data_IF_104891728947
#
_entry.id   IF_104891728947
#
_cell.length_a   1.000
_cell.length_b   1.000
_cell.length_c   1.000
_cell.angle_alpha   90.00
_cell.angle_beta   90.00
_cell.angle_gamma   90.00
#
_symmetry.space_group_name_H-M   'P 1'
#
loop_
_entity.id
_entity.type
_entity.pdbx_description
1 polymer ?
#
# COMPACT_ATOMS: atom_id res chain seq x y z
N UNK A 1 -21.89 46.89 1.83
CA UNK A 1 -22.40 45.33 0.97
C UNK A 1 -20.96 45.62 0.41
N UNK A 2 -19.80 44.84 0.05
CA UNK A 2 -18.50 44.80 -0.04
C UNK A 2 -19.07 44.88 -1.92
N UNK A 3 -17.78 45.75 -2.76
CA UNK A 3 -17.93 45.72 -4.05
C UNK A 3 -17.81 44.59 -4.61
N UNK A 4 -18.90 44.21 -5.69
CA UNK A 4 -18.36 42.77 -6.63
C UNK A 4 -17.46 43.09 -7.38
N UNK A 5 -16.48 43.47 -6.96
CA UNK A 5 -15.31 43.23 -7.70
C UNK A 5 -14.23 42.69 -6.03
N UNK A 6 -14.47 43.05 -5.16
CA UNK A 6 -14.04 42.60 -3.70
C UNK A 6 -14.35 41.30 -3.77
N UNK A 7 -15.55 40.90 -4.02
CA UNK A 7 -16.15 39.70 -3.55
C UNK A 7 -15.05 38.18 -5.42
N UNK A 8 -15.26 39.09 -6.39
CA UNK A 8 -14.39 38.45 -7.32
C UNK A 8 -12.78 37.95 -6.85
N UNK A 9 -12.66 38.80 -6.31
CA UNK A 9 -11.13 38.48 -6.04
C UNK A 9 -10.83 37.43 -4.51
N UNK A 10 -11.63 37.63 -3.90
CA UNK A 10 -12.13 36.41 -2.89
C UNK A 10 -12.36 35.26 -3.56
N UNK A 11 -13.36 35.08 -4.61
CA UNK A 11 -13.59 33.71 -4.95
C UNK A 11 -12.54 33.56 -5.81
N UNK A 12 -11.85 34.23 -7.05
CA UNK A 12 -10.24 33.76 -7.72
C UNK A 12 -9.66 33.04 -6.67
N UNK A 13 -8.96 34.27 -5.52
CA UNK A 13 -7.73 32.86 -4.61
C UNK A 13 -8.53 32.26 -3.49
N UNK A 14 -9.52 32.20 -2.99
CA UNK A 14 -10.30 30.61 -2.79
C UNK A 14 -10.00 29.51 -3.48
N UNK A 15 -10.01 29.46 -5.04
CA UNK A 15 -10.17 29.04 -6.42
C UNK A 15 -8.75 28.44 -6.22
N UNK A 16 -7.95 29.48 -6.34
CA UNK A 16 -6.30 29.01 -6.39
C UNK A 16 -5.91 28.21 -5.24
N UNK A 17 -6.58 28.43 -4.10
CA UNK A 17 -6.18 27.73 -2.93
C UNK A 17 -6.97 26.27 -3.24
N UNK A 18 -7.67 26.12 -3.07
CA UNK A 18 -8.53 24.57 -3.29
C UNK A 18 -7.44 23.70 -4.65
N UNK A 19 -7.31 24.33 -5.85
CA UNK A 19 -6.20 23.96 -6.53
C UNK A 19 -4.90 23.72 -6.34
N UNK A 20 -4.11 24.71 -5.74
CA UNK A 20 -3.30 24.65 -4.59
C UNK A 20 -3.24 23.24 -3.89
N UNK A 21 -4.51 22.79 -3.26
CA UNK A 21 -4.77 22.26 -1.89
C UNK A 21 -4.35 20.53 -2.74
N UNK A 22 -5.22 20.31 -3.84
CA UNK A 22 -5.58 19.26 -4.82
C UNK A 22 -4.51 18.78 -5.27
N UNK A 23 -3.36 19.70 -5.85
CA UNK A 23 -2.45 19.47 -6.61
C UNK A 23 -0.94 19.10 -5.56
N UNK A 24 -1.30 19.88 -3.87
CA UNK A 24 0.23 19.26 -3.10
C UNK A 24 -0.98 17.67 -2.23
N UNK A 25 -1.45 17.67 -2.12
CA UNK A 25 -2.19 16.31 -1.83
C UNK A 25 -1.85 15.21 -2.74
N UNK A 26 -1.04 14.56 -2.14
CA UNK A 26 -0.63 13.33 -2.48
C UNK A 26 -1.74 12.19 -2.87
N UNK A 27 -3.17 12.32 -2.09
CA UNK A 27 -3.85 11.94 -2.25
C UNK A 27 -4.78 11.94 -3.32
N UNK A 28 -4.98 13.60 -3.89
CA UNK A 28 -5.88 13.48 -4.76
C UNK A 28 -5.18 13.70 -6.00
N UNK A 29 -3.62 14.23 -5.51
CA UNK A 29 -2.74 14.43 -7.26
C UNK A 29 -2.88 13.29 -7.79
N UNK A 30 -3.02 12.03 -7.58
CA UNK A 30 -2.39 10.46 -7.55
C UNK A 30 -3.76 10.33 -8.17
N UNK A 31 -4.79 11.38 -8.13
CA UNK A 31 -6.16 10.94 -9.44
C UNK A 31 -5.58 11.26 -10.39
N UNK A 32 -5.35 12.74 -10.88
CA UNK A 32 -5.10 13.45 -11.86
C UNK A 32 -3.69 12.95 -12.72
N UNK A 33 -2.74 13.31 -11.82
CA UNK A 33 -1.32 12.51 -12.34
C UNK A 33 -1.13 11.28 -11.94
N UNK A 34 -1.17 10.75 -13.48
CA UNK A 34 -1.01 9.35 -13.57
C UNK A 34 1.31 8.94 -13.72
N UNK A 35 1.82 10.34 -13.81
CA UNK A 35 3.17 10.08 -13.95
C UNK A 35 3.56 10.18 -12.27
N UNK A 36 3.16 10.94 -11.39
CA UNK A 36 3.61 10.61 -10.11
C UNK A 36 2.56 9.05 -9.33
N UNK A 37 1.69 8.69 -10.46
CA UNK A 37 1.77 6.89 -9.48
C UNK A 37 2.69 6.55 -10.01
N UNK A 38 3.17 6.51 -11.60
CA UNK A 38 4.12 5.46 -11.88
C UNK A 38 5.34 5.56 -11.07
N UNK A 39 6.30 7.11 -11.03
CA UNK A 39 6.98 7.38 -10.38
C UNK A 39 7.24 6.75 -8.75
N UNK A 40 6.03 6.65 -7.84
CA UNK A 40 6.09 6.01 -6.78
C UNK A 40 6.32 4.57 -6.73
N UNK A 41 5.25 3.89 -7.95
CA UNK A 41 5.86 2.61 -7.83
C UNK A 41 6.98 1.90 -8.49
N UNK A 42 7.33 2.99 -9.03
CA UNK A 42 8.89 2.34 -9.30
C UNK A 42 9.84 3.31 -8.62
N UNK A 43 9.52 4.34 -7.68
CA UNK A 43 10.60 4.22 -6.97
C UNK A 43 10.77 3.33 -5.78
N UNK A 44 9.36 2.86 -5.60
CA UNK A 44 9.45 1.49 -4.42
C UNK A 44 10.05 0.65 -4.97
N UNK A 45 9.86 -0.02 -6.42
CA UNK A 45 10.75 -1.16 -6.69
C UNK A 45 12.18 -1.09 -6.77
N UNK A 46 12.80 0.38 -7.50
CA UNK A 46 13.78 0.57 -7.09
C UNK A 46 14.48 0.37 -6.12
N UNK A 47 13.74 1.12 -5.04
CA UNK A 47 14.25 0.93 -3.48
C UNK A 47 14.34 -0.19 -2.51
N UNK A 48 13.38 -1.10 -3.22
CA UNK A 48 13.32 -2.81 -2.99
C UNK A 48 14.60 -3.63 -3.40
N UNK A 49 14.80 -2.82 -4.47
CA UNK A 49 15.94 -3.86 -5.34
C UNK A 49 16.82 -3.24 -4.64
N UNK A 50 17.34 -1.99 -4.50
CA UNK A 50 18.56 -1.33 -3.88
C UNK A 50 18.78 -2.15 -2.46
N UNK A 51 17.86 -2.02 -1.67
CA UNK A 51 18.28 -2.26 -0.37
C UNK A 51 17.77 -4.02 -0.22
N UNK A 52 17.64 -4.81 -1.34
CA UNK A 52 17.39 -6.14 -1.10
C UNK A 52 16.52 -6.81 -0.80
N UNK A 53 15.38 -5.86 -0.17
CA UNK A 53 14.30 -6.24 0.67
C UNK A 53 13.11 -5.05 1.06
N UNK A 54 11.58 -5.49 0.74
CA UNK A 54 10.75 -5.08 1.17
C UNK A 54 10.72 -4.19 2.02
N UNK A 55 10.46 -2.77 2.32
CA UNK A 55 10.60 -1.78 3.81
C UNK A 55 8.76 -1.53 3.71
N UNK A 56 8.38 -2.69 4.70
CA UNK A 56 6.97 -2.35 5.24
C UNK A 56 6.37 -0.90 5.20
N UNK A 57 7.43 0.44 5.93
CA UNK A 57 6.77 1.50 5.71
C UNK A 57 6.51 2.17 4.29
N UNK A 58 7.72 1.91 3.85
CA UNK A 58 7.15 2.46 2.26
C UNK A 58 6.39 1.57 1.31
N UNK A 59 5.83 0.19 1.43
CA UNK A 59 5.10 -0.46 1.07
C UNK A 59 2.89 0.38 1.04
N UNK A 60 3.66 0.46 2.80
CA UNK A 60 2.13 1.03 3.56
C UNK A 60 1.77 2.90 2.73
N UNK A 61 3.23 3.24 2.90
CA UNK A 61 3.27 4.87 2.30
C UNK A 61 2.56 4.85 0.82
N UNK A 62 3.23 3.43 0.31
CA UNK A 62 2.51 3.46 -1.87
C UNK A 62 1.11 3.14 -1.72
N UNK A 63 0.90 2.24 -1.21
CA UNK A 63 -0.44 1.70 -0.87
C UNK A 63 -1.76 3.12 -0.43
N UNK A 64 -1.56 4.11 0.31
CA UNK A 64 -2.27 5.13 0.52
C UNK A 64 -2.06 6.42 -0.63
N UNK A 65 -0.56 6.06 -1.13
CA UNK A 65 -0.74 7.28 -1.91
C UNK A 65 -0.58 7.43 -3.12
N UNK A 66 -0.78 6.13 -3.92
CA UNK A 66 -0.71 5.36 -4.65
C UNK A 66 -2.38 5.64 -5.67
N UNK A 67 -3.14 5.42 -5.14
CA UNK A 67 -4.44 6.16 -5.11
C UNK A 67 -5.35 5.83 -3.86
N UNK A 68 -6.68 6.95 -3.95
CA UNK A 68 -7.63 6.93 -3.16
C UNK A 68 -8.08 5.58 -2.96
N UNK A 69 -8.39 4.96 -1.72
CA UNK A 69 -9.04 3.79 -1.57
C UNK A 69 -9.96 3.46 0.16
N UNK A 70 -10.25 2.95 0.38
CA UNK A 70 -10.53 2.36 1.85
C UNK A 70 -9.75 0.94 2.01
N UNK A 71 -9.58 1.26 3.49
CA UNK A 71 -8.93 0.60 4.72
C UNK A 71 -10.08 0.02 5.44
N UNK A 72 -10.26 -1.16 5.40
CA UNK A 72 -11.45 -2.11 5.87
C UNK A 72 -11.09 -3.14 6.73
N UNK A 73 -10.80 -2.81 8.34
CA UNK A 73 -10.52 -3.64 9.23
C UNK A 73 -11.60 -4.92 9.72
N UNK A 74 -11.28 -6.17 10.09
CA UNK A 74 -12.03 -7.08 10.19
C UNK A 74 -11.19 -8.00 11.62
N UNK A 75 -11.67 -7.90 12.73
CA UNK A 75 -11.07 -8.44 13.66
C UNK A 75 -11.19 -9.62 13.53
N UNK A 76 -12.41 -10.42 13.36
CA UNK A 76 -12.67 -11.34 13.54
C UNK A 76 -12.81 -12.42 12.60
N UNK A 77 -12.22 -11.75 11.08
CA UNK A 77 -11.93 -12.53 9.93
C UNK A 77 -10.84 -13.57 10.05
N UNK A 78 -10.25 -14.16 11.10
CA UNK A 78 -8.69 -15.17 11.00
C UNK A 78 -9.82 -16.48 10.26
N UNK A 79 -8.80 -17.07 9.25
CA UNK A 79 -7.20 -16.67 9.13
C UNK A 79 -7.58 -15.76 7.63
N UNK A 80 -9.04 -15.42 7.15
CA UNK A 80 -8.97 -14.28 5.65
C UNK A 80 -8.29 -12.98 6.01
N UNK A 81 -8.25 -12.07 4.92
CA UNK A 81 -7.16 -10.69 5.28
C UNK A 81 -8.33 -9.94 6.60
N UNK A 82 -7.44 -9.99 7.46
CA UNK A 82 -8.06 -8.76 8.91
C UNK A 82 -8.02 -7.50 8.61
N UNK A 83 -7.00 -6.96 7.28
CA UNK A 83 -6.55 -5.62 6.89
C UNK A 83 -7.29 -5.73 5.22
N UNK A 84 -7.63 -5.49 4.79
CA UNK A 84 -8.33 -4.98 3.44
C UNK A 84 -8.28 -3.74 2.76
N UNK A 85 -7.36 -3.06 1.99
CA UNK A 85 -7.36 -1.58 1.23
C UNK A 85 -7.96 -1.86 -0.28
N UNK A 86 -8.86 -1.72 -0.34
CA UNK A 86 -9.69 -1.39 -2.17
C UNK A 86 -9.58 0.11 -2.72
N UNK A 87 -9.65 0.04 -3.62
CA UNK A 87 -9.18 1.46 -4.65
C UNK A 87 -9.32 0.55 -6.19
N UNK A 88 -9.89 1.63 -7.00
CA UNK A 88 -9.25 1.59 -8.55
C UNK A 88 -8.17 1.07 -9.22
N UNK A 89 -7.15 1.32 -8.41
CA UNK A 89 -5.92 0.97 -8.84
C UNK A 89 -5.01 0.31 -8.14
N UNK A 90 -5.51 0.20 -6.73
CA UNK A 90 -4.61 -0.60 -5.86
C UNK A 90 -5.13 -1.44 -4.59
N UNK A 91 -4.89 -2.91 -4.79
CA UNK A 91 -5.98 -3.64 -3.82
C UNK A 91 -4.61 -4.27 -2.88
N UNK A 92 -5.04 -4.21 -1.55
CA UNK A 92 -4.44 -5.36 -1.02
C UNK A 92 -5.00 -5.81 0.20
N UNK A 93 -4.83 -7.08 0.32
CA UNK A 93 -5.15 -7.75 1.52
C UNK A 93 -4.45 -8.64 2.35
N UNK A 94 -4.00 -8.30 3.46
CA UNK A 94 -3.49 -8.78 4.80
C UNK A 94 -3.96 -9.81 5.53
N UNK A 95 -2.99 -10.86 5.87
CA UNK A 95 -3.42 -12.02 6.64
C UNK A 95 -2.40 -12.36 7.51
N UNK A 96 -2.84 -13.08 8.93
CA UNK A 96 -2.05 -13.17 9.94
C UNK A 96 -1.57 -14.86 9.18
N UNK A 97 -0.40 -15.64 9.71
CA UNK A 97 -0.25 -16.95 8.86
C UNK A 97 1.14 -17.20 9.90
N UNK A 98 0.86 -18.48 10.61
CA UNK A 98 1.91 -19.32 11.59
C UNK A 98 3.18 -19.09 10.98
N UNK A 99 4.30 -19.10 11.74
CA UNK A 99 5.40 -18.89 11.52
C UNK A 99 6.40 -19.76 10.91
N UNK A 100 6.00 -21.37 11.31
CA UNK A 100 6.18 -22.60 10.57
C UNK A 100 5.78 -22.40 8.82
N UNK A 101 4.56 -21.94 8.70
CA UNK A 101 4.79 -21.26 7.00
C UNK A 101 5.24 -20.57 6.42
N UNK A 102 6.38 -20.16 6.96
CA UNK A 102 7.21 -19.29 6.37
C UNK A 102 8.50 -20.18 5.63
N UNK A 103 8.47 -21.59 6.06
CA UNK A 103 9.37 -22.65 5.37
C UNK A 103 8.62 -22.91 3.89
N UNK A 104 7.53 -23.24 3.97
CA UNK A 104 6.65 -23.91 2.69
C UNK A 104 7.21 -23.21 1.85
N UNK A 105 6.55 -23.86 0.55
CA UNK A 105 7.36 -23.74 -0.74
C UNK A 105 7.16 -22.17 -0.99
N UNK A 106 7.86 -21.81 -1.17
CA UNK A 106 8.00 -20.13 -1.50
C UNK A 106 8.88 -19.94 -3.09
N UNK A 107 7.57 -19.32 -3.79
CA UNK A 107 6.52 -18.16 -3.72
C UNK A 107 5.15 -18.88 -3.69
N UNK A 108 4.44 -18.52 -3.11
CA UNK A 108 2.99 -19.21 -2.84
C UNK A 108 1.91 -19.59 -4.33
N UNK A 109 2.80 -18.91 -5.56
CA UNK A 109 1.74 -18.58 -6.30
C UNK A 109 3.16 -19.07 -7.33
N UNK A 110 1.94 -19.89 -8.89
CA UNK A 110 2.75 -20.12 -9.82
C UNK A 110 3.25 -18.66 -10.89
N UNK A 111 4.57 -18.15 -10.54
CA UNK A 111 5.26 -17.40 -11.66
C UNK A 111 5.93 -17.64 -12.69
N UNK A 112 5.49 -19.12 -13.46
CA UNK A 112 5.79 -19.64 -14.56
C UNK A 112 5.61 -18.57 -15.66
N UNK A 113 7.10 -17.93 -16.54
CA UNK A 113 6.34 -16.94 -17.24
C UNK A 113 5.75 -15.31 -17.18
N UNK A 114 5.94 -15.37 -16.17
CA UNK A 114 5.95 -13.87 -15.69
C UNK A 114 7.22 -13.25 -15.22
N UNK A 115 7.03 -11.82 -15.54
CA UNK A 115 7.88 -10.76 -15.57
C UNK A 115 8.41 -10.60 -13.99
N UNK A 116 9.63 -11.52 -13.39
CA UNK A 116 9.62 -10.73 -11.82
C UNK A 116 10.61 -9.81 -11.86
N UNK A 117 10.08 -8.69 -10.98
CA UNK A 117 10.95 -7.57 -10.29
C UNK A 117 12.28 -7.69 -9.33
N UNK A 118 11.58 -8.38 -8.38
CA UNK A 118 11.99 -8.70 -7.22
C UNK A 118 11.76 -9.76 -6.88
N UNK A 119 12.87 -10.69 -6.29
CA UNK A 119 12.65 -11.57 -5.18
C UNK A 119 13.38 -12.15 -4.19
N UNK A 120 13.22 -12.64 -2.86
CA UNK A 120 14.17 -13.22 -2.29
C UNK A 120 13.07 -14.17 -1.24
N UNK A 121 13.84 -14.85 -0.31
CA UNK A 121 13.27 -15.62 0.13
C UNK A 121 11.73 -15.75 1.01
N UNK A 122 11.56 -14.55 1.32
CA UNK A 122 9.94 -13.82 1.68
C UNK A 122 9.07 -13.12 0.61
N UNK A 123 9.34 -12.72 0.13
CA UNK A 123 9.02 -11.62 -0.40
C UNK A 123 9.36 -11.45 -2.50
N UNK A 124 8.47 -11.14 -3.49
CA UNK A 124 8.03 -11.47 -4.70
C UNK A 124 7.45 -9.85 -5.16
N UNK A 125 7.94 -9.02 -6.04
CA UNK A 125 7.81 -8.41 -6.81
C UNK A 125 7.29 -8.91 -8.11
N UNK A 126 6.28 -8.81 -9.47
CA UNK A 126 5.94 -9.70 -10.49
C UNK A 126 5.33 -9.03 -11.21
N UNK A 127 4.99 -8.62 -12.23
CA UNK A 127 4.07 -8.20 -13.01
C UNK A 127 3.17 -9.53 -12.93
N UNK A 128 1.93 -9.47 -12.76
CA UNK A 128 0.99 -10.73 -13.31
C UNK A 128 0.63 -10.19 -14.62
N UNK A 129 0.29 -8.72 -15.23
CA UNK A 129 -0.19 -8.87 -16.12
C UNK A 129 0.38 -7.64 -17.30
N UNK A 130 0.20 -7.35 -17.95
CA UNK A 130 1.54 -6.18 -18.70
C UNK A 130 1.31 -4.84 -18.29
N UNK A 131 -0.29 -4.80 -17.32
CA UNK A 131 -0.47 -3.62 -16.03
C UNK A 131 -0.75 -3.67 -14.91
N UNK A 132 -0.35 -5.03 -14.54
CA UNK A 132 -0.78 -5.44 -13.15
C UNK A 132 0.59 -5.75 -12.55
N UNK A 133 1.06 -4.69 -11.76
CA UNK A 133 2.44 -5.18 -10.78
C UNK A 133 1.76 -6.14 -9.52
N UNK A 134 1.93 -7.33 -9.09
CA UNK A 134 1.71 -7.86 -8.17
C UNK A 134 2.82 -7.91 -6.71
N UNK A 135 2.65 -7.42 -5.96
CA UNK A 135 3.52 -7.30 -4.69
C UNK A 135 3.16 -8.76 -3.44
N UNK A 136 3.74 -9.52 -3.08
CA UNK A 136 3.90 -9.75 -1.93
C UNK A 136 4.50 -10.32 -0.93
N UNK A 137 4.43 -10.13 -0.07
CA UNK A 137 5.61 -10.76 1.17
C UNK A 137 5.02 -10.89 2.52
N UNK A 138 5.55 -11.84 2.98
CA UNK A 138 5.71 -12.39 4.39
C UNK A 138 6.68 -11.52 5.45
N UNK A 139 6.37 -10.64 6.79
CA UNK A 139 7.39 -9.97 7.06
C UNK A 139 6.94 -10.50 9.21
N UNK A 140 8.20 -10.25 9.93
CA UNK A 140 7.65 -10.90 11.35
C UNK A 140 6.68 -9.78 11.67
N UNK A 141 5.78 -10.31 12.64
CA UNK A 141 4.76 -9.14 13.72
C UNK A 141 5.88 -8.11 14.23
N UNK A 142 7.17 -8.21 14.67
CA UNK A 142 8.29 -6.88 15.64
C UNK A 142 7.95 -5.74 14.18
N UNK A 143 8.62 -6.02 13.25
CA UNK A 143 8.44 -5.33 11.79
C UNK A 143 7.51 -4.49 11.68
N UNK A 144 6.50 -5.31 11.72
CA UNK A 144 5.22 -4.64 10.99
C UNK A 144 4.12 -3.96 12.08
N UNK A 145 4.51 -4.24 13.56
CA UNK A 145 4.07 -3.23 14.67
C UNK A 145 4.72 -1.93 14.44
N UNK A 146 6.25 -1.56 13.89
CA UNK A 146 6.68 -0.46 13.77
C UNK A 146 5.79 0.08 12.32
N UNK A 147 5.51 0.06 11.07
CA UNK A 147 5.16 -0.22 9.79
C UNK A 147 3.59 0.51 9.69
N UNK A 148 3.01 -0.16 11.32
CA UNK A 148 1.31 0.43 11.47
C UNK A 148 1.53 1.40 12.41
N UNK A 149 0.40 2.42 12.05
CA UNK A 149 0.43 4.07 12.54
C UNK A 149 -0.91 3.09 13.71
N UNK A 150 -0.93 1.85 13.44
CA UNK A 150 -2.15 1.60 14.90
C UNK A 150 -1.26 0.87 15.76
N UNK A 151 -1.00 1.54 16.88
CA UNK A 151 -0.28 1.57 17.69
C UNK A 151 -0.42 1.39 19.12
N UNK A 152 -1.96 0.77 19.00
CA UNK A 152 -2.35 0.55 20.80
C UNK A 152 -3.13 -0.91 20.46
N UNK A 153 -2.14 -2.02 20.32
CA UNK A 153 -2.29 -3.42 20.47
C UNK A 153 -2.54 -3.61 21.91
N UNK A 154 -3.70 -3.55 22.63
CA UNK A 154 -3.99 -4.25 23.88
C UNK A 154 -3.55 -5.82 24.23
N UNK A 155 -3.18 -6.20 25.24
CA UNK A 155 -2.45 -6.85 25.79
C UNK A 155 -3.17 -8.47 25.02
N UNK A 156 -4.59 -8.24 25.31
CA UNK A 156 -5.68 -9.51 23.85
C UNK A 156 -4.88 -9.54 22.86
N UNK A 157 -4.43 -8.68 22.03
CA UNK A 157 -4.27 -8.12 20.37
C UNK A 157 -2.86 -9.19 20.35
N UNK A 158 -2.11 -8.37 21.25
CA UNK A 158 -0.46 -9.75 21.57
C UNK A 158 -0.33 -10.50 21.44
N UNK A 159 -1.83 -11.56 22.35
CA UNK A 159 -1.67 -12.58 21.87
C UNK A 159 -1.74 -13.35 20.59
N UNK A 160 -2.86 -12.87 19.86
CA UNK A 160 -3.27 -13.07 18.89
C UNK A 160 -1.80 -13.00 17.47
N UNK A 161 -0.98 -12.28 17.95
CA UNK A 161 0.09 -12.06 17.27
C UNK A 161 1.58 -12.95 17.42
N UNK A 162 0.63 -13.58 18.48
CA UNK A 162 2.28 -14.80 19.11
C UNK A 162 1.84 -15.68 18.33
N UNK A 163 3.80 -16.15 17.51
CA UNK A 163 4.21 -17.24 16.89
C UNK A 163 2.96 -17.12 15.27
N UNK A 164 2.93 -16.21 14.54
CA UNK A 164 2.49 -15.82 13.47
C UNK A 164 3.65 -14.86 12.74
N UNK A 165 3.41 -14.50 11.78
CA UNK A 165 3.79 -13.53 10.62
C UNK A 165 2.60 -12.96 9.84
N UNK A 166 3.24 -11.75 9.05
CA UNK A 166 2.44 -10.80 8.64
C UNK A 166 2.50 -11.27 7.22
N UNK A 167 1.58 -11.51 6.37
CA UNK A 167 1.65 -11.88 5.30
C UNK A 167 0.54 -10.76 4.67
N UNK A 168 1.08 -9.92 3.26
CA UNK A 168 0.09 -8.85 2.27
C UNK A 168 0.36 -9.70 1.09
N UNK A 169 -0.80 -9.47 0.44
CA UNK A 169 -0.60 -9.87 -1.23
C UNK A 169 -1.28 -8.31 -1.71
N UNK A 170 -0.92 -7.70 -2.77
CA UNK A 170 -1.42 -6.18 -3.14
C UNK A 170 -1.13 -6.16 -4.81
N UNK A 171 -2.13 -5.53 -5.69
CA UNK A 171 -2.67 -6.25 -6.76
C UNK A 171 -2.64 -4.18 -7.30
N UNK A 172 -1.37 -3.91 -7.90
CA UNK A 172 -1.45 -2.84 -8.59
C UNK A 172 -1.67 -2.12 -10.04
N UNK A 173 -2.48 -1.43 -10.69
CA UNK A 173 -2.68 -1.37 -11.71
C UNK A 173 -1.78 -0.35 -12.35
N UNK A 174 -1.21 -0.05 -13.36
CA UNK A 174 -0.51 0.84 -13.76
C UNK A 174 -1.45 1.16 -15.19
N UNK A 175 -1.20 2.40 -15.77
CA UNK A 175 -2.35 3.22 -16.81
C UNK A 175 -1.00 3.04 -17.70
#
# INVERSE_FOLDING_TARGET
MPPLYHQLIAFSFISLLILIFISVSPRYSSVFFPSQRAERLQGFITNTQSHGLINAQDFWKLREMYYPGILTFNKNAYPNPFVTFKSDKITSYESLIPLPDLNRKWPPVNITGKKILFENKNELIYFEEKNVVRIVFIKPISEMITANAFYDYKDKDKKLLQDKAWYVTASVKID
#
